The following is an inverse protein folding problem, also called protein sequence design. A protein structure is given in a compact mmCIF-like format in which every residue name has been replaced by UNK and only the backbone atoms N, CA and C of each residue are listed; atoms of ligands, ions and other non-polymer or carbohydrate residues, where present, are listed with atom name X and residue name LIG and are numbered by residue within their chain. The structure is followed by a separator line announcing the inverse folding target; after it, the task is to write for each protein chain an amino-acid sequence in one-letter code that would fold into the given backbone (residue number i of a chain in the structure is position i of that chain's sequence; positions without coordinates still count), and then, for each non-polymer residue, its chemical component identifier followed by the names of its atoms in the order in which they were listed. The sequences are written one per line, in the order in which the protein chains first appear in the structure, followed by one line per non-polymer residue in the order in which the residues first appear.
data_IF_482088983108
#
_entry.id   IF_482088983108
#
_cell.length_a   1.000
_cell.length_b   1.000
_cell.length_c   1.000
_cell.angle_alpha   90.00
_cell.angle_beta   90.00
_cell.angle_gamma   90.00
#
_symmetry.space_group_name_H-M   'P 1'
#
loop_
_entity.id
_entity.type
_entity.pdbx_description
1 polymer ?
#
# COMPACT_ATOMS: atom_id res chain seq x y z
N UNK A 1 5.57 23.25 -60.29
CA UNK A 1 4.35 22.46 -59.91
C UNK A 1 4.77 20.73 -59.90
N UNK A 2 4.94 19.97 -58.28
CA UNK A 2 5.02 18.38 -58.45
C UNK A 2 4.41 18.52 -57.05
N UNK A 3 3.31 18.25 -56.58
CA UNK A 3 3.01 16.94 -55.32
C UNK A 3 3.15 16.20 -55.61
N UNK A 4 3.41 15.57 -54.59
CA UNK A 4 3.97 14.04 -54.39
C UNK A 4 4.30 13.76 -52.76
N UNK A 5 2.96 13.72 -51.83
CA UNK A 5 2.87 12.66 -51.37
C UNK A 5 3.81 11.49 -51.05
N UNK A 6 3.78 11.34 -49.36
CA UNK A 6 4.32 10.20 -48.77
C UNK A 6 4.83 10.81 -47.21
N UNK A 7 3.77 10.32 -46.30
CA UNK A 7 4.22 9.48 -45.58
C UNK A 7 4.89 9.79 -44.15
N UNK A 8 4.35 9.97 -42.94
CA UNK A 8 4.21 9.45 -42.00
C UNK A 8 5.26 9.23 -41.14
N UNK A 9 5.92 9.36 -40.25
CA UNK A 9 6.28 9.09 -38.92
C UNK A 9 6.11 10.01 -37.61
N UNK A 10 5.33 10.34 -37.15
CA UNK A 10 4.69 10.63 -35.68
C UNK A 10 5.26 9.69 -35.05
N UNK A 11 6.41 9.66 -34.44
CA UNK A 11 6.82 9.02 -32.78
C UNK A 11 6.29 9.62 -31.95
N UNK A 12 4.86 9.19 -31.89
CA UNK A 12 4.09 8.75 -30.57
C UNK A 12 5.25 7.79 -29.64
N UNK A 13 5.96 8.56 -28.44
CA UNK A 13 6.94 8.15 -27.98
C UNK A 13 5.73 8.47 -26.94
N UNK A 14 4.89 6.64 -26.91
CA UNK A 14 4.14 5.94 -25.69
C UNK A 14 4.81 6.16 -24.50
N UNK A 15 5.32 7.12 -23.61
CA UNK A 15 5.55 7.08 -22.26
C UNK A 15 4.42 6.13 -21.49
N UNK A 16 4.42 4.50 -21.58
CA UNK A 16 3.83 3.63 -20.85
C UNK A 16 4.41 4.06 -19.08
N UNK A 17 3.29 4.64 -18.60
CA UNK A 17 3.85 5.15 -17.24
C UNK A 17 3.39 3.83 -16.52
N UNK A 18 4.30 2.86 -16.44
CA UNK A 18 4.19 2.23 -15.53
C UNK A 18 3.58 2.63 -14.18
N UNK A 19 2.31 3.01 -13.81
CA UNK A 19 1.86 3.26 -12.42
C UNK A 19 1.75 2.25 -11.79
N UNK A 20 2.45 1.54 -10.93
CA UNK A 20 2.40 0.32 -10.21
C UNK A 20 1.02 0.62 -9.14
N UNK A 21 -0.16 0.12 -9.59
CA UNK A 21 -1.19 0.59 -9.15
C UNK A 21 -1.18 -0.56 -7.31
N UNK A 22 -0.70 0.53 -6.53
CA UNK A 22 -1.56 -0.23 -5.41
C UNK A 22 -2.71 -0.26 -5.15
N UNK A 23 -3.55 -1.01 -5.07
CA UNK A 23 -5.18 -1.98 -5.22
C UNK A 23 -5.69 -2.13 -3.98
N UNK A 24 -6.65 -1.21 -3.37
CA UNK A 24 -7.04 -0.94 -1.95
C UNK A 24 -8.29 -1.52 -2.01
N UNK A 25 -8.29 -2.98 -1.34
CA UNK A 25 -10.04 -3.60 -1.59
C UNK A 25 -10.32 -3.15 -0.41
N UNK A 26 -11.54 -2.85 -0.59
CA UNK A 26 -12.76 -3.02 0.30
C UNK A 26 -12.62 -4.46 1.05
N UNK A 27 -13.23 -4.91 2.50
CA UNK A 27 -13.88 -6.16 2.61
C UNK A 27 -15.18 -6.49 2.04
N UNK A 28 -15.62 -7.41 1.70
CA UNK A 28 -17.14 -8.06 1.56
C UNK A 28 -17.49 -8.95 2.40
N UNK A 29 -18.61 -8.21 3.71
CA UNK A 29 -18.96 -7.86 3.62
C UNK A 29 -18.13 -6.72 4.51
N UNK A 30 -18.51 -5.26 4.37
CA UNK A 30 -17.57 -4.46 5.54
C UNK A 30 -17.57 -4.87 6.65
N UNK A 31 -16.49 -5.03 7.62
CA UNK A 31 -16.70 -5.28 8.98
C UNK A 31 -17.55 -3.71 9.31
N UNK A 32 -18.14 -4.00 9.85
CA UNK A 32 -19.42 -2.89 9.83
C UNK A 32 -18.72 -1.29 10.37
N UNK A 33 -17.99 -0.82 10.58
CA UNK A 33 -17.08 0.85 11.03
C UNK A 33 -15.87 0.94 10.87
N UNK A 34 -15.76 0.48 9.51
CA UNK A 34 -14.80 1.58 8.76
C UNK A 34 -14.76 1.49 7.49
N UNK A 35 -14.33 3.04 7.03
CA UNK A 35 -14.44 3.78 5.88
C UNK A 35 -13.73 3.79 4.93
N UNK A 36 -12.98 2.93 5.16
CA UNK A 36 -11.11 2.75 4.21
C UNK A 36 -10.89 1.57 3.74
N UNK A 37 -10.44 1.26 3.24
CA UNK A 37 -10.05 -0.23 2.82
C UNK A 37 -9.85 -1.02 3.93
N UNK A 38 -10.67 -2.53 3.90
CA UNK A 38 -10.19 -3.50 4.93
C UNK A 38 -8.77 -4.02 4.60
N UNK A 39 -8.77 -4.51 3.58
CA UNK A 39 -7.08 -5.01 2.93
C UNK A 39 -6.53 -3.91 2.01
N UNK A 40 -5.22 -3.98 2.16
CA UNK A 40 -4.43 -3.60 0.70
C UNK A 40 -3.67 -4.38 0.39
N UNK A 41 -3.35 -4.63 -1.12
CA UNK A 41 -2.68 -5.47 -2.00
C UNK A 41 -1.13 -4.52 -2.18
N UNK A 42 -0.04 -4.90 -2.41
CA UNK A 42 0.91 -4.45 -2.81
C UNK A 42 1.99 -5.34 -3.82
N UNK A 43 2.65 -4.29 -4.47
CA UNK A 43 3.92 -5.39 -5.48
C UNK A 43 4.84 -5.65 -4.56
N UNK A 44 5.78 -6.43 -5.01
CA UNK A 44 6.40 -7.70 -4.16
C UNK A 44 7.79 -6.80 -3.18
N UNK A 45 7.75 -5.70 -3.38
CA UNK A 45 9.35 -5.13 -3.29
C UNK A 45 8.58 -3.92 -2.17
N UNK A 46 7.57 -4.14 -1.54
CA UNK A 46 6.50 -2.83 -0.90
C UNK A 46 6.06 -3.46 0.78
N UNK A 47 6.38 -2.93 1.67
CA UNK A 47 5.83 -2.93 3.03
C UNK A 47 4.34 -1.96 2.94
N UNK A 48 3.30 -2.57 3.57
CA UNK A 48 2.41 -1.42 4.42
C UNK A 48 2.14 -1.95 5.37
N UNK A 49 2.65 -0.38 6.35
CA UNK A 49 2.24 -0.48 7.98
C UNK A 49 1.56 0.82 8.09
N UNK A 50 1.56 0.78 9.74
CA UNK A 50 0.38 1.49 10.51
C UNK A 50 1.23 2.34 11.40
N UNK A 51 1.25 3.61 11.52
CA UNK A 51 2.24 4.29 12.36
C UNK A 51 1.79 4.49 13.46
N UNK A 52 0.35 4.46 13.75
CA UNK A 52 -0.56 5.27 14.71
C UNK A 52 -1.53 3.58 15.72
N UNK A 53 -0.77 2.27 15.24
CA UNK A 53 -1.39 1.53 15.64
C UNK A 53 -0.87 1.42 17.17
N UNK A 54 -1.14 0.93 18.40
CA UNK A 54 -0.75 0.95 19.75
C UNK A 54 0.50 -0.17 19.71
N UNK A 55 1.16 -0.12 19.18
CA UNK A 55 2.74 -0.82 19.32
C UNK A 55 3.32 0.29 20.21
N UNK A 56 4.38 -1.01 20.29
CA UNK A 56 5.48 -0.16 21.86
C UNK A 56 6.21 0.62 21.00
N UNK A 57 6.99 1.62 21.56
CA UNK A 57 7.91 2.37 21.20
C UNK A 57 8.76 2.40 19.88
N UNK A 58 8.80 2.65 19.09
CA UNK A 58 9.65 2.51 17.83
C UNK A 58 9.06 1.20 16.71
N UNK A 59 8.19 0.75 17.06
CA UNK A 59 7.20 -0.33 16.26
C UNK A 59 6.57 0.39 14.90
N UNK A 60 5.83 -0.72 14.48
CA UNK A 60 4.61 -0.10 13.53
C UNK A 60 3.84 -1.48 13.42
N UNK A 61 2.32 -1.63 12.83
CA UNK A 61 1.67 -2.63 12.65
C UNK A 61 2.32 -3.22 11.42
N UNK A 62 2.63 -3.98 11.23
CA UNK A 62 2.81 -4.36 9.66
C UNK A 62 1.42 -5.61 9.05
N UNK A 63 0.85 -4.37 8.35
CA UNK A 63 -0.43 -5.30 7.24
C UNK A 63 0.18 -5.83 5.95
N UNK A 64 1.53 -5.63 5.30
CA UNK A 64 1.20 -6.45 4.02
C UNK A 64 2.73 -6.01 3.86
N UNK A 65 3.95 -7.50 3.16
CA UNK A 65 4.41 -7.44 3.07
C UNK A 65 5.17 -8.19 1.94
N UNK A 66 4.97 -7.26 0.47
CA UNK A 66 5.18 -7.78 -0.82
C UNK A 66 4.29 -8.82 -1.60
N UNK A 67 2.64 -9.56 -0.98
CA UNK A 67 2.13 -9.88 -0.84
C UNK A 67 1.14 -9.65 -1.53
N UNK A 68 0.54 -10.16 -2.10
CA UNK A 68 -1.19 -10.01 -2.66
C UNK A 68 -2.18 -10.58 -1.80
N UNK A 69 -2.07 -11.54 -1.60
CA UNK A 69 -2.40 -12.33 -0.28
C UNK A 69 -1.47 -12.90 0.21
N UNK A 70 -2.45 -13.17 2.00
CA UNK A 70 -2.59 -12.52 3.19
C UNK A 70 -2.08 -11.41 3.62
N UNK A 71 -2.81 -10.36 3.54
CA UNK A 71 -2.46 -9.13 4.34
C UNK A 71 -3.72 -9.09 5.66
N UNK A 72 -2.94 -8.54 6.38
CA UNK A 72 -3.58 -8.12 8.16
C UNK A 72 -4.79 -7.12 7.88
N UNK A 73 -6.13 -6.99 8.17
CA UNK A 73 -6.39 -5.74 8.28
C UNK A 73 -6.18 -4.22 8.15
N UNK A 74 -6.40 -3.07 7.58
CA UNK A 74 -5.97 -1.99 8.03
C UNK A 74 -7.64 -1.60 8.54
N UNK A 75 -7.07 -1.19 9.97
CA UNK A 75 -8.21 -0.85 11.04
C UNK A 75 -7.28 -0.21 12.06
N UNK A 76 -8.61 1.18 11.84
CA UNK A 76 -7.91 2.07 13.14
C UNK A 76 -8.58 1.44 14.71
N UNK A 77 -7.56 0.85 15.47
CA UNK A 77 -8.13 0.23 16.27
C UNK A 77 -7.09 1.01 18.35
N UNK A 78 -7.49 1.41 18.86
CA UNK A 78 -6.61 1.66 20.01
C UNK A 78 -7.77 2.67 20.44
N UNK A 79 -6.67 3.88 20.62
CA UNK A 79 -7.21 5.30 21.15
C UNK A 79 -7.22 6.36 20.67
N UNK A 80 -6.30 5.80 19.32
CA UNK A 80 -7.23 6.85 17.96
C UNK A 80 -8.06 6.45 16.70
N UNK A 81 -9.01 7.46 16.42
CA UNK A 81 -10.14 6.67 15.78
C UNK A 81 -9.53 6.93 14.00
N UNK A 82 -8.59 7.81 13.68
CA UNK A 82 -8.25 7.64 12.64
C UNK A 82 -6.18 7.22 12.63
N UNK A 83 -6.08 5.79 11.76
CA UNK A 83 -4.88 5.55 12.02
C UNK A 83 -3.88 5.89 10.48
N UNK A 84 -3.18 6.33 10.10
CA UNK A 84 -2.14 6.94 8.82
C UNK A 84 -1.48 5.73 8.78
N UNK A 85 -1.44 5.14 7.53
CA UNK A 85 -0.58 3.68 6.79
C UNK A 85 0.44 4.76 5.69
N UNK A 86 1.17 3.84 5.72
CA UNK A 86 2.23 3.82 5.04
C UNK A 86 2.34 2.60 4.02
N UNK A 87 2.58 2.58 2.38
CA UNK A 87 3.57 2.38 1.83
C UNK A 87 4.59 2.16 1.35
N UNK A 88 5.45 1.61 1.60
CA UNK A 88 7.24 2.00 1.40
C UNK A 88 7.76 0.48 0.67
N UNK A 89 8.76 1.58 -0.06
CA UNK A 89 9.55 -0.18 -0.78
C UNK A 89 10.71 0.21 -0.30
N UNK A 90 11.22 -1.37 -0.40
CA UNK A 90 12.60 -1.46 0.30
C UNK A 90 13.07 -2.45 -0.60
N UNK A 91 14.54 -2.81 0.07
CA UNK A 91 15.04 -4.40 -0.75
C UNK A 91 14.10 -5.31 -0.65
N UNK A 92 13.89 -6.53 -2.15
CA UNK A 92 13.06 -7.34 -1.93
C UNK A 92 13.25 -8.48 -1.12
N UNK A 93 14.70 -8.71 -0.94
CA UNK A 93 15.21 -10.01 -0.21
C UNK A 93 14.73 -9.77 1.54
N UNK A 94 14.74 -8.21 1.78
CA UNK A 94 14.54 -7.47 3.35
C UNK A 94 12.81 -7.80 3.11
N UNK A 95 11.76 -7.70 1.92
CA UNK A 95 10.62 -7.75 2.05
C UNK A 95 10.21 -9.59 2.27
N UNK A 96 10.92 -10.40 1.78
CA UNK A 96 10.40 -11.65 1.61
C UNK A 96 10.76 -12.21 3.12
N UNK A 97 11.68 -11.82 3.71
CA UNK A 97 11.86 -11.92 5.17
C UNK A 97 10.71 -11.96 6.41
N UNK A 98 9.96 -10.28 5.73
CA UNK A 98 8.98 -9.72 6.57
C UNK A 98 7.77 -10.68 6.92
N UNK A 99 7.48 -11.57 5.78
CA UNK A 99 5.81 -11.93 5.30
C UNK A 99 5.38 -12.79 6.57
N UNK A 100 6.65 -13.75 7.20
CA UNK A 100 6.02 -13.90 8.95
C UNK A 100 5.32 -13.28 9.71
N UNK A 101 5.97 -11.88 9.61
CA UNK A 101 5.60 -10.85 10.48
C UNK A 101 4.54 -10.29 9.83
N UNK A 102 3.54 -10.29 9.47
CA UNK A 102 2.25 -9.49 8.82
C UNK A 102 0.94 -9.89 10.15
N UNK A 103 0.36 -8.81 10.21
CA UNK A 103 -0.41 -8.57 11.52
C UNK A 103 0.25 -8.60 12.57
N UNK A 104 1.67 -7.88 12.92
CA UNK A 104 2.38 -7.48 14.17
C UNK A 104 3.03 -6.86 14.60
N UNK A 105 3.24 -5.88 15.09
CA UNK A 105 4.06 -5.04 15.20
C UNK A 105 5.71 -5.46 15.29
N UNK A 106 6.36 -4.39 14.52
CA UNK A 106 7.77 -4.96 14.20
C UNK A 106 8.63 -3.04 14.40
N UNK A 107 10.11 -3.28 14.68
CA UNK A 107 10.37 -2.50 14.22
C UNK A 107 10.47 -1.78 12.61
N UNK A 108 10.16 -1.04 12.11
CA UNK A 108 10.57 -0.38 11.15
C UNK A 108 11.84 -0.29 10.71
N UNK A 109 12.51 -1.09 9.33
CA UNK A 109 13.47 -1.64 9.26
C UNK A 109 14.03 -0.01 8.36
N UNK A 110 15.07 0.28 7.86
CA UNK A 110 15.95 1.40 8.17
C UNK A 110 16.08 1.00 6.53
N UNK A 111 16.24 2.33 5.53
CA UNK A 111 16.31 2.41 3.79
C UNK A 111 14.98 2.31 2.98
N UNK A 112 13.72 2.42 3.59
CA UNK A 112 12.52 2.63 3.02
C UNK A 112 12.37 3.89 2.08
N UNK A 113 11.72 3.83 1.20
CA UNK A 113 11.57 5.14 0.19
C UNK A 113 9.68 4.65 0.87
N UNK A 114 9.24 5.52 1.25
CA UNK A 114 7.86 6.05 1.07
C UNK A 114 7.01 5.72 -0.37
N UNK A 115 6.34 5.65 -0.60
CA UNK A 115 5.66 5.38 -2.00
C UNK A 115 4.00 5.98 -1.74
N UNK A 116 2.95 5.85 -0.98
CA UNK A 116 2.34 6.09 -0.45
C UNK A 116 1.56 6.57 0.83
N UNK A 117 1.00 7.17 1.15
CA UNK A 117 0.39 7.53 2.46
C UNK A 117 -1.15 7.92 2.74
N UNK A 118 -2.21 7.28 3.53
CA UNK A 118 -3.37 7.00 3.75
C UNK A 118 -3.84 7.06 4.79
N UNK A 119 -5.35 7.71 5.05
CA UNK A 119 -5.75 7.51 6.56
C UNK A 119 -6.94 6.48 6.36
N UNK A 120 -6.89 5.65 7.46
CA UNK A 120 -8.56 4.63 7.74
C UNK A 120 -8.93 5.15 9.06
N UNK A 121 -10.18 5.41 8.93
CA UNK A 121 -10.87 6.26 9.85
C UNK A 121 -11.65 5.17 10.22
N UNK A 122 -12.20 4.75 11.91
CA UNK A 122 -13.12 4.01 12.58
C UNK A 122 -14.65 5.09 11.78
N UNK A 123 -15.32 4.48 11.28
CA UNK A 123 -16.26 4.94 11.06
C UNK A 123 -17.49 4.56 12.38
N UNK A 124 -18.39 5.46 11.93
CA UNK A 124 -19.92 5.22 13.40
C UNK A 124 -20.87 3.83 12.78
N UNK A 125 -20.14 2.91 13.81
CA UNK A 125 -20.65 1.59 14.05
C UNK A 125 -22.52 1.95 14.36
N UNK A 126 -23.13 1.40 13.36
CA UNK A 126 -24.84 1.07 13.51
C UNK A 126 -25.13 0.83 14.71
#
# INVERSE_FOLDING_TARGET
AGQDMLARFLVILSLLSLACALRVSQDSPPKACYRGPVIAESDSDMLIYDENAPCPPGQVYLSNAGTKRPSAPLIAAGTSETHTYVAASFDPTLIASMVGNIGKCIALPAGGTNVATWQVTRGQCP
#
